data_IF_831066049981
#
_entry.id   IF_831066049981
#
_cell.length_a   1.000
_cell.length_b   1.000
_cell.length_c   1.000
_cell.angle_alpha   90.00
_cell.angle_beta   90.00
_cell.angle_gamma   90.00
#
_symmetry.space_group_name_H-M   'P 1'
#
loop_
_entity.id
_entity.type
_entity.pdbx_description
1 polymer ?
#
# COMPACT_ATOMS: atom_id res chain seq x y z
N UNK A 1 43.66 -14.02 38.88
CA UNK A 1 43.50 -15.07 38.21
C UNK A 1 42.48 -15.76 37.72
N UNK A 2 41.76 -15.17 36.70
CA UNK A 2 40.44 -16.05 36.10
C UNK A 2 39.81 -15.01 34.94
N UNK A 3 40.37 -15.40 33.53
CA UNK A 3 40.00 -14.56 32.61
C UNK A 3 38.78 -15.18 32.08
N UNK A 4 37.38 -15.21 32.10
CA UNK A 4 36.92 -15.94 31.47
C UNK A 4 36.11 -15.50 29.94
N UNK A 5 36.36 -15.36 28.93
CA UNK A 5 36.48 -15.17 27.80
C UNK A 5 34.75 -15.63 27.35
N UNK A 6 34.22 -14.69 26.86
CA UNK A 6 32.72 -14.44 25.87
C UNK A 6 33.11 -14.01 24.76
N UNK A 7 33.01 -14.89 23.71
CA UNK A 7 32.84 -14.40 22.76
C UNK A 7 31.95 -14.12 21.91
N UNK A 8 32.18 -13.13 20.65
CA UNK A 8 31.00 -12.46 20.17
C UNK A 8 30.29 -13.22 19.10
N UNK A 9 29.04 -13.31 19.34
CA UNK A 9 28.13 -14.05 18.52
C UNK A 9 27.49 -12.92 17.37
N UNK A 10 27.85 -13.20 15.81
CA UNK A 10 27.25 -11.93 15.14
C UNK A 10 25.41 -12.32 15.19
N UNK A 11 24.93 -10.57 14.91
CA UNK A 11 23.63 -10.86 14.82
C UNK A 11 22.25 -11.69 14.03
N UNK A 12 23.73 -12.04 13.07
CA UNK A 12 23.09 -13.04 12.12
C UNK A 12 22.56 -14.02 12.64
N UNK A 13 22.63 -14.66 13.19
CA UNK A 13 22.83 -16.25 14.00
C UNK A 13 21.20 -16.17 14.92
N UNK A 14 21.02 -15.04 15.36
CA UNK A 14 19.99 -14.91 16.33
C UNK A 14 18.79 -15.35 15.57
N UNK A 15 18.30 -14.50 14.12
CA UNK A 15 17.06 -15.57 13.45
C UNK A 15 17.07 -16.56 12.89
N UNK A 16 18.03 -17.13 12.87
CA UNK A 16 17.96 -18.70 12.35
C UNK A 16 17.40 -19.49 13.67
N UNK A 17 17.34 -19.33 14.97
CA UNK A 17 16.55 -19.74 15.72
C UNK A 17 15.15 -19.90 16.35
N UNK A 18 14.67 -18.38 15.81
CA UNK A 18 13.43 -18.45 15.84
C UNK A 18 12.91 -18.92 14.73
N UNK A 19 13.47 -19.38 13.73
CA UNK A 19 12.57 -20.38 12.61
C UNK A 19 12.24 -21.79 12.84
N UNK A 20 12.49 -22.17 13.87
CA UNK A 20 12.46 -23.26 14.25
C UNK A 20 11.11 -23.76 15.26
N UNK A 21 10.81 -23.04 15.89
CA UNK A 21 10.03 -22.72 16.73
C UNK A 21 8.62 -22.53 17.08
N UNK A 22 8.16 -21.93 15.76
CA UNK A 22 7.30 -21.57 15.39
C UNK A 22 6.19 -22.43 14.35
N UNK A 23 6.75 -23.89 14.13
CA UNK A 23 6.12 -24.78 13.88
C UNK A 23 5.45 -25.81 14.23
N UNK A 24 5.26 -25.53 15.60
CA UNK A 24 4.72 -26.78 16.64
C UNK A 24 3.90 -26.19 17.32
N UNK A 25 3.22 -25.55 17.26
CA UNK A 25 1.94 -25.00 18.45
C UNK A 25 0.66 -24.29 17.60
N UNK A 26 0.03 -24.94 16.81
CA UNK A 26 -1.21 -24.74 16.32
C UNK A 26 -2.02 -25.78 15.86
N UNK A 27 -2.10 -27.15 16.76
CA UNK A 27 -3.31 -28.13 16.70
C UNK A 27 -4.58 -27.67 17.21
N UNK A 28 -5.04 -26.44 16.38
CA UNK A 28 -6.68 -26.43 16.67
C UNK A 28 -7.43 -27.48 16.05
N UNK A 29 -7.68 -27.46 16.44
CA UNK A 29 -8.96 -28.88 16.04
C UNK A 29 -9.82 -28.58 15.16
N UNK A 30 -9.29 -30.13 13.96
CA UNK A 30 -9.89 -30.17 12.89
C UNK A 30 -11.02 -29.67 13.11
N UNK A 31 -11.98 -28.78 12.73
CA UNK A 31 -13.21 -28.37 12.47
C UNK A 31 -13.74 -29.43 11.36
N UNK A 32 -14.71 -29.83 11.16
CA UNK A 32 -14.96 -30.96 10.06
C UNK A 32 -15.41 -29.66 8.67
N UNK A 33 -14.72 -29.86 7.60
CA UNK A 33 -14.76 -28.73 6.19
C UNK A 33 -14.30 -27.74 6.08
N UNK A 34 -12.73 -28.09 5.74
CA UNK A 34 -12.00 -26.88 5.16
C UNK A 34 -12.40 -27.21 3.60
N UNK A 35 -13.44 -26.04 2.95
CA UNK A 35 -14.21 -26.00 1.53
C UNK A 35 -12.79 -26.09 0.91
N UNK A 36 -12.71 -27.32 -0.58
CA UNK A 36 -11.17 -26.89 -1.13
C UNK A 36 -11.34 -25.70 -1.50
N UNK A 37 -12.35 -24.59 -2.08
CA UNK A 37 -12.14 -23.06 -2.12
C UNK A 37 -11.26 -22.27 -1.63
N UNK A 38 -11.25 -22.72 -0.10
CA UNK A 38 -9.55 -22.07 0.73
C UNK A 38 -8.55 -21.81 0.49
N UNK A 39 -8.14 -23.43 0.04
CA UNK A 39 -6.94 -23.88 -0.32
C UNK A 39 -6.75 -23.13 -1.67
N UNK A 40 -7.84 -22.71 -2.50
CA UNK A 40 -7.58 -22.26 -3.90
C UNK A 40 -7.65 -20.33 -3.77
N UNK A 41 -7.47 -20.07 -2.55
CA UNK A 41 -7.88 -18.66 -2.13
C UNK A 41 -6.42 -17.88 -2.18
N UNK A 42 -6.47 -16.87 -3.09
CA UNK A 42 -5.59 -15.75 -3.00
C UNK A 42 -5.69 -15.14 -1.88
N UNK A 43 -3.85 -14.58 -1.33
CA UNK A 43 -3.62 -14.30 0.02
C UNK A 43 -3.98 -12.46 -0.03
N UNK A 44 -3.88 -12.14 -1.18
CA UNK A 44 -4.34 -10.77 -1.24
C UNK A 44 -5.75 -10.05 -1.26
N UNK A 45 -6.59 -11.00 -2.25
CA UNK A 45 -8.03 -10.85 -2.38
C UNK A 45 -8.64 -11.35 -1.53
N UNK A 46 -8.40 -12.57 -1.27
CA UNK A 46 -9.34 -13.81 -0.51
C UNK A 46 -10.45 -14.22 -1.11
N UNK A 47 -10.58 -13.86 -2.44
CA UNK A 47 -11.04 -14.82 -3.63
C UNK A 47 -10.35 -15.63 -4.37
N UNK A 48 -10.67 -16.87 -4.61
CA UNK A 48 -10.37 -17.41 -5.96
C UNK A 48 -9.47 -17.10 -6.75
N UNK A 49 -8.04 -17.98 -6.65
CA UNK A 49 -7.33 -17.26 -8.18
C UNK A 49 -7.88 -16.98 -9.54
N UNK A 50 -7.22 -15.88 -9.99
CA UNK A 50 -7.54 -15.27 -11.08
C UNK A 50 -5.69 -15.31 -11.55
N UNK A 51 -5.87 -16.25 -12.86
CA UNK A 51 -4.44 -16.54 -13.71
C UNK A 51 -3.08 -16.73 -12.66
N UNK A 52 -3.18 -17.23 -11.89
CA UNK A 52 -2.21 -17.28 -10.75
C UNK A 52 -0.84 -17.41 -11.18
N UNK A 53 0.20 -16.71 -10.40
CA UNK A 53 1.31 -16.89 -10.50
C UNK A 53 2.26 -16.71 -9.65
N UNK A 54 3.72 -17.51 -9.19
CA UNK A 54 4.21 -18.00 -8.23
C UNK A 54 5.32 -17.23 -8.80
N UNK A 55 6.32 -16.85 -7.07
CA UNK A 55 7.18 -16.11 -7.07
C UNK A 55 8.24 -17.45 -7.17
N UNK A 56 9.14 -17.31 -7.80
CA UNK A 56 10.01 -18.28 -7.71
C UNK A 56 10.99 -18.48 -7.12
N UNK A 57 11.35 -17.46 -5.87
CA UNK A 57 12.37 -17.49 -5.12
C UNK A 57 11.63 -18.32 -3.47
N UNK A 58 10.04 -18.15 -3.35
CA UNK A 58 9.73 -18.81 -2.20
C UNK A 58 8.39 -19.73 -2.83
N UNK A 59 7.90 -19.71 -3.50
CA UNK A 59 6.93 -20.97 -4.29
C UNK A 59 5.39 -19.97 -3.91
N UNK A 60 5.49 -18.79 -3.36
CA UNK A 60 3.95 -18.29 -2.97
C UNK A 60 3.24 -18.00 -4.28
N UNK A 61 1.88 -18.15 -4.24
CA UNK A 61 0.98 -17.74 -4.97
C UNK A 61 -0.14 -16.74 -5.10
N UNK A 62 -0.41 -15.68 -6.35
CA UNK A 62 -0.95 -14.83 -6.36
C UNK A 62 -1.80 -15.01 -7.41
N UNK A 63 -3.08 -14.24 -7.27
CA UNK A 63 -3.52 -13.56 -8.54
C UNK A 63 -2.41 -12.61 -9.44
N UNK A 64 -2.39 -12.82 -10.96
CA UNK A 64 -1.59 -11.91 -11.91
C UNK A 64 -1.82 -10.46 -11.07
N UNK A 65 -3.19 -9.86 -10.92
CA UNK A 65 -3.54 -8.44 -11.08
C UNK A 65 -2.91 -7.96 -9.38
N UNK A 66 -3.16 -8.83 -8.42
CA UNK A 66 -3.10 -8.79 -7.13
C UNK A 66 -1.55 -8.30 -6.54
N UNK A 67 -0.56 -9.06 -7.62
CA UNK A 67 0.66 -9.43 -7.04
C UNK A 67 1.43 -7.73 -8.27
N UNK A 68 0.88 -7.56 -9.24
CA UNK A 68 1.09 -6.34 -10.09
C UNK A 68 1.66 -4.93 -9.47
N UNK A 69 1.06 -4.64 -8.39
CA UNK A 69 1.82 -3.07 -7.80
C UNK A 69 3.38 -3.73 -7.02
N UNK A 70 3.09 -4.92 -6.35
CA UNK A 70 4.67 -5.43 -6.01
C UNK A 70 5.95 -4.97 -7.35
N UNK A 71 5.12 -5.79 -8.72
CA UNK A 71 6.08 -5.85 -9.41
C UNK A 71 6.92 -4.29 -10.04
N UNK A 72 6.05 -3.23 -9.68
CA UNK A 72 6.80 -1.92 -10.08
C UNK A 72 7.59 -1.02 -8.70
N UNK A 73 7.62 -1.88 -7.88
CA UNK A 73 8.69 -1.29 -6.80
C UNK A 73 10.02 -1.71 -7.21
N UNK A 74 10.82 -0.40 -6.39
CA UNK A 74 12.52 -1.24 -6.16
C UNK A 74 12.56 -1.96 -5.26
N UNK A 75 13.27 -3.14 -5.49
CA UNK A 75 13.63 -4.37 -4.73
C UNK A 75 12.70 -4.82 -4.27
N UNK A 76 11.59 -5.95 -4.69
CA UNK A 76 10.01 -5.86 -4.31
C UNK A 76 10.11 -7.06 -3.36
N UNK A 77 9.47 -7.16 -2.29
CA UNK A 77 9.20 -8.16 -1.35
C UNK A 77 7.79 -8.97 -1.23
N UNK A 78 8.08 -10.63 -1.44
CA UNK A 78 6.72 -11.49 -1.74
C UNK A 78 5.90 -10.86 -0.76
N UNK A 79 4.31 -10.68 -0.93
CA UNK A 79 3.40 -10.16 0.44
C UNK A 79 3.11 -11.20 1.52
N UNK A 80 3.44 -12.22 1.25
CA UNK A 80 3.15 -12.89 2.68
C UNK A 80 4.73 -13.46 3.16
N UNK A 81 5.44 -13.88 2.78
CA UNK A 81 6.94 -13.98 3.22
C UNK A 81 8.16 -12.88 3.72
N UNK A 82 7.77 -11.88 3.20
CA UNK A 82 8.73 -11.08 2.80
C UNK A 82 10.34 -11.28 2.48
N UNK A 83 10.24 -11.99 1.31
CA UNK A 83 11.69 -12.47 1.08
C UNK A 83 11.53 -11.75 -0.61
N UNK A 84 12.65 -11.02 -0.35
CA UNK A 84 13.07 -10.39 -1.66
C UNK A 84 12.79 -11.35 -2.86
N UNK A 85 12.35 -10.69 -3.92
CA UNK A 85 12.28 -11.44 -4.73
C UNK A 85 12.40 -10.44 -6.50
N UNK A 86 12.91 -11.23 -7.34
CA UNK A 86 13.37 -10.62 -8.91
C UNK A 86 11.80 -10.36 -9.40
N UNK A 87 11.42 -9.53 -9.96
CA UNK A 87 10.01 -9.55 -10.79
C UNK A 87 10.28 -10.30 -12.59
N UNK A 88 11.38 -10.27 -12.56
CA UNK A 88 11.16 -11.38 -14.13
C UNK A 88 11.38 -12.76 -13.38
N UNK A 89 11.53 -13.17 -12.05
CA UNK A 89 11.25 -14.41 -12.21
C UNK A 89 9.84 -14.84 -11.43
N UNK A 90 8.66 -14.13 -12.09
CA UNK A 90 7.21 -14.22 -11.34
C UNK A 90 6.82 -15.46 -12.59
N UNK A 91 5.99 -16.19 -12.37
CA UNK A 91 6.12 -17.10 -13.56
C UNK A 91 4.21 -17.34 -13.24
N UNK A 92 3.87 -18.05 -14.51
CA UNK A 92 2.20 -18.23 -14.29
C UNK A 92 2.63 -19.83 -13.56
N UNK A 93 1.77 -20.25 -12.74
CA UNK A 93 1.35 -21.47 -11.97
C UNK A 93 0.20 -22.15 -12.72
N UNK A 94 1.39 -23.13 -13.93
CA UNK A 94 -0.14 -23.87 -14.84
C UNK A 94 -0.34 -24.92 -13.81
N UNK A 95 0.69 -25.56 -12.39
CA UNK A 95 -0.14 -26.87 -11.83
C UNK A 95 -1.47 -26.20 -10.98
N UNK A 96 -1.20 -25.04 -10.40
CA UNK A 96 -2.87 -24.01 -9.72
C UNK A 96 -3.76 -23.85 -10.84
N UNK A 97 -3.81 -23.78 -12.27
CA UNK A 97 -4.22 -23.31 -13.30
C UNK A 97 -5.19 -25.25 -13.49
N UNK A 98 -4.52 -26.42 -13.25
CA UNK A 98 -4.95 -27.29 -13.79
C UNK A 98 -5.47 -27.55 -12.46
N UNK A 99 -5.18 -27.20 -11.58
CA UNK A 99 -6.35 -28.07 -10.38
C UNK A 99 -7.23 -27.12 -10.28
N UNK A 100 -7.40 -26.05 -10.67
CA UNK A 100 -8.54 -24.94 -10.48
C UNK A 100 -9.60 -25.26 -11.80
N UNK A 101 -9.26 -26.07 -12.83
CA UNK A 101 -9.88 -26.82 -13.48
C UNK A 101 -10.41 -27.75 -13.26
N UNK A 102 -10.12 -28.80 -12.54
CA UNK A 102 -10.66 -30.17 -12.10
C UNK A 102 -11.71 -30.09 -11.21
N UNK A 103 -11.33 -28.95 -10.00
CA UNK A 103 -12.38 -28.86 -8.83
C UNK A 103 -13.16 -27.69 -9.04
N UNK A 104 -14.96 -28.56 -8.51
CA UNK A 104 -16.06 -28.13 -8.63
C UNK A 104 -16.32 -26.97 -7.60
N UNK A 105 -16.84 -25.74 -7.30
CA UNK A 105 -17.11 -25.71 -5.75
C UNK A 105 -19.09 -25.40 -6.28
N UNK A 106 -19.57 -25.29 -5.12
CA UNK A 106 -20.86 -24.37 -5.12
C UNK A 106 -20.98 -22.88 -5.13
N UNK A 107 -21.37 -21.98 -6.05
CA UNK A 107 -21.31 -20.86 -5.97
C UNK A 107 -22.14 -20.45 -4.53
N UNK A 108 -21.36 -19.51 -3.61
CA UNK A 108 -22.11 -19.20 -2.60
C UNK A 108 -23.88 -18.42 -2.75
N UNK A 109 -23.65 -18.15 -3.34
CA UNK A 109 -25.12 -17.52 -3.86
C UNK A 109 -26.07 -18.21 -4.40
N UNK A 110 -26.01 -18.89 -5.90
CA UNK A 110 -27.16 -19.67 -6.47
C UNK A 110 -26.40 -20.76 -6.09
N UNK A 111 -25.31 -21.58 -5.65
CA UNK A 111 -25.44 -22.93 -5.04
C UNK A 111 -25.31 -23.76 -6.31
N UNK A 112 -25.47 -23.04 -7.82
CA UNK A 112 -24.55 -24.10 -9.03
C UNK A 112 -23.01 -24.63 -8.70
N UNK A 113 -22.86 -25.74 -8.90
CA UNK A 113 -21.63 -25.74 -8.66
C UNK A 113 -20.70 -25.79 -10.13
N UNK A 114 -19.85 -24.86 -9.92
CA UNK A 114 -18.91 -24.39 -11.00
C UNK A 114 -17.62 -24.53 -10.71
N UNK A 115 -16.58 -24.73 -12.15
CA UNK A 115 -15.32 -25.28 -11.76
C UNK A 115 -14.67 -24.18 -11.29
N UNK A 116 -13.39 -24.16 -10.21
CA UNK A 116 -13.03 -23.15 -9.58
C UNK A 116 -12.89 -22.45 -10.60
N UNK A 117 -11.97 -22.19 -11.68
CA UNK A 117 -11.07 -21.77 -13.14
C UNK A 117 -12.20 -20.84 -13.32
N UNK A 118 -13.76 -20.80 -13.38
CA UNK A 118 -14.83 -19.97 -13.69
C UNK A 118 -15.35 -19.53 -12.74
N UNK A 119 -15.04 -19.56 -11.68
CA UNK A 119 -15.85 -18.93 -10.38
C UNK A 119 -15.81 -17.51 -9.67
N UNK A 120 -15.30 -17.07 -10.56
CA UNK A 120 -14.75 -15.46 -10.52
C UNK A 120 -15.73 -14.47 -12.09
N UNK A 121 -16.00 -15.35 -12.48
CA UNK A 121 -16.44 -14.88 -13.83
C UNK A 121 -17.83 -15.25 -13.70
N UNK A 122 -18.52 -16.26 -13.12
CA UNK A 122 -19.91 -16.42 -12.19
C UNK A 122 -20.12 -15.80 -11.67
N UNK A 123 -19.63 -15.18 -10.73
CA UNK A 123 -19.91 -14.48 -9.60
C UNK A 123 -20.05 -13.16 -9.78
N UNK A 124 -19.47 -12.78 -10.67
CA UNK A 124 -19.67 -11.11 -11.12
C UNK A 124 -20.86 -11.05 -11.99
N UNK A 125 -21.62 -12.00 -12.50
CA UNK A 125 -22.58 -12.16 -13.38
C UNK A 125 -23.88 -13.26 -12.55
N UNK A 126 -23.78 -13.40 -11.55
CA UNK A 126 -24.61 -14.34 -10.49
C UNK A 126 -25.72 -13.47 -9.80
N UNK A 127 -26.84 -13.35 -10.53
CA UNK A 127 -27.96 -12.61 -9.72
C UNK A 127 -28.17 -12.36 -8.34
N UNK A 128 -27.99 -13.71 -7.75
CA UNK A 128 -28.25 -14.35 -6.53
C UNK A 128 -27.19 -13.16 -5.49
N UNK A 129 -25.60 -13.85 -6.28
CA UNK A 129 -24.24 -12.83 -5.31
C UNK A 129 -24.88 -11.50 -5.66
N UNK A 130 -25.71 -10.70 -7.11
CA UNK A 130 -25.30 -9.32 -6.67
C UNK A 130 -26.53 -9.02 -6.19
N UNK A 131 -27.62 -9.78 -5.58
CA UNK A 131 -28.50 -9.34 -4.79
C UNK A 131 -28.38 -9.48 -3.52
N UNK A 132 -27.20 -10.76 -2.63
CA UNK A 132 -26.69 -10.51 -1.90
C UNK A 132 -25.54 -9.72 -1.70
N UNK A 133 -25.05 -9.08 -2.09
CA UNK A 133 -24.22 -7.94 -2.47
C UNK A 133 -25.10 -6.57 -2.22
N UNK A 134 -26.29 -6.68 -2.71
CA UNK A 134 -26.93 -5.10 -2.67
C UNK A 134 -27.54 -5.18 -1.35
N UNK A 135 -27.79 -6.33 -0.70
CA UNK A 135 -28.32 -6.49 0.70
C UNK A 135 -27.49 -6.32 1.45
N UNK A 136 -26.07 -6.29 1.54
CA UNK A 136 -25.07 -5.74 2.27
C UNK A 136 -25.45 -4.87 2.99
N UNK A 137 -25.12 -4.99 4.38
CA UNK A 137 -25.44 -3.39 4.93
C UNK A 137 -24.73 -3.09 4.65
N UNK A 138 -24.83 -1.69 4.14
CA UNK A 138 -24.12 -0.23 3.94
C UNK A 138 -23.38 -0.20 5.22
N UNK A 139 -22.12 0.17 5.35
CA UNK A 139 -21.51 0.54 6.24
C UNK A 139 -22.05 2.13 6.52
N UNK A 140 -22.86 2.04 7.23
CA UNK A 140 -23.47 3.70 7.91
C UNK A 140 -22.26 3.63 9.13
N UNK A 141 -21.72 4.59 9.40
CA UNK A 141 -21.09 4.98 10.99
C UNK A 141 -22.00 4.30 11.68
N UNK A 142 -21.32 3.51 12.63
CA UNK A 142 -22.24 3.18 14.04
C UNK A 142 -23.65 4.01 15.09
N UNK A 143 -22.33 5.52 14.74
CA UNK A 143 -23.33 6.62 15.02
C UNK A 143 -23.02 7.69 14.11
N UNK A 144 -23.99 8.44 12.98
CA UNK A 144 -23.54 9.91 12.66
C UNK A 144 -22.77 10.27 13.89
N UNK A 145 -21.16 10.70 13.68
CA UNK A 145 -20.49 11.38 14.65
C UNK A 145 -20.97 12.28 14.92
N UNK A 146 -21.54 12.83 16.25
CA UNK A 146 -21.99 14.34 16.87
C UNK A 146 -21.31 14.83 16.15
N UNK A 147 -19.91 15.18 15.78
CA UNK A 147 -18.93 16.13 14.99
C UNK A 147 -19.77 16.26 13.79
N UNK A 148 -20.21 17.19 13.41
CA UNK A 148 -20.16 17.45 12.09
C UNK A 148 -18.94 17.34 11.14
N UNK A 149 -19.32 16.44 9.95
CA UNK A 149 -18.71 16.43 9.04
C UNK A 149 -17.86 17.71 9.07
N UNK A 150 -17.08 18.13 8.85
CA UNK A 150 -16.68 19.81 8.60
C UNK A 150 -16.43 19.85 7.24
N UNK A 151 -17.51 20.06 6.38
CA UNK A 151 -17.91 20.36 5.46
C UNK A 151 -16.92 21.59 4.60
N UNK A 152 -16.26 22.15 5.07
CA UNK A 152 -14.80 23.51 4.98
C UNK A 152 -13.50 22.48 5.69
N UNK A 153 -13.26 21.13 5.47
CA UNK A 153 -11.92 21.08 6.19
C UNK A 153 -11.36 21.13 4.27
N UNK A 154 -10.56 22.05 4.27
CA UNK A 154 -9.96 22.36 2.85
C UNK A 154 -8.98 21.37 2.87
N UNK A 155 -8.62 20.54 1.79
CA UNK A 155 -7.92 19.50 1.55
C UNK A 155 -6.61 20.02 1.29
N UNK A 156 -5.62 19.42 2.36
CA UNK A 156 -4.62 19.89 3.00
C UNK A 156 -3.01 19.02 2.30
N UNK A 157 -3.75 18.00 1.68
CA UNK A 157 -2.77 16.81 1.60
C UNK A 157 -2.02 16.83 -0.06
N UNK A 158 -3.15 16.41 -0.94
CA UNK A 158 -3.44 16.57 -2.57
C UNK A 158 -4.18 17.71 -2.72
N UNK A 159 -3.37 18.37 -4.34
CA UNK A 159 -3.46 19.32 -5.02
C UNK A 159 -4.14 18.94 -6.51
N UNK A 160 -4.55 19.84 -7.17
CA UNK A 160 -4.92 19.87 -8.24
C UNK A 160 -3.86 20.85 -8.92
N UNK A 161 -3.29 20.60 -9.80
CA UNK A 161 -2.59 21.38 -10.84
C UNK A 161 -3.27 22.47 -11.62
N UNK A 162 -3.09 23.46 -11.04
CA UNK A 162 -4.16 25.15 -11.98
C UNK A 162 -3.83 25.41 -12.98
N UNK A 163 -2.80 24.71 -13.99
CA UNK A 163 -2.71 24.85 -15.31
C UNK A 163 -3.14 23.49 -16.33
N UNK A 164 -3.21 22.60 -15.70
CA UNK A 164 -3.85 21.53 -16.40
C UNK A 164 -4.96 20.68 -15.62
N UNK A 165 -4.95 21.03 -14.53
CA UNK A 165 -6.53 20.25 -13.78
C UNK A 165 -5.60 18.80 -13.55
N UNK A 166 -4.52 18.38 -12.93
CA UNK A 166 -4.08 16.55 -13.10
C UNK A 166 -4.47 17.04 -11.46
N UNK A 167 -4.97 15.76 -10.90
CA UNK A 167 -5.30 15.37 -9.71
C UNK A 167 -4.46 14.37 -8.52
N UNK A 168 -4.57 14.79 -7.40
CA UNK A 168 -4.09 14.04 -6.02
C UNK A 168 -2.34 13.92 -6.39
N UNK A 169 -1.79 15.13 -6.52
CA UNK A 169 -0.61 15.61 -6.76
C UNK A 169 -0.21 15.79 -4.90
N UNK A 170 0.58 15.33 -4.32
CA UNK A 170 1.02 16.12 -3.02
C UNK A 170 1.67 17.37 -3.41
N UNK A 171 2.41 17.62 -2.19
CA UNK A 171 3.23 19.17 -2.79
C UNK A 171 4.11 18.78 -3.30
N UNK A 172 5.20 17.68 -3.15
CA UNK A 172 6.27 17.82 -3.48
C UNK A 172 6.15 17.33 -5.12
N UNK A 173 5.31 16.38 -5.07
CA UNK A 173 4.68 15.76 -6.85
C UNK A 173 4.27 17.15 -7.39
N UNK A 174 3.64 18.33 -6.78
CA UNK A 174 3.10 19.27 -7.53
C UNK A 174 3.92 20.79 -8.21
N UNK A 175 5.05 20.54 -6.71
CA UNK A 175 6.18 20.78 -7.57
C UNK A 175 6.93 20.84 -8.88
N UNK A 176 7.28 18.94 -8.93
CA UNK A 176 8.17 18.69 -9.81
C UNK A 176 7.30 18.28 -11.08
N UNK A 177 5.95 18.60 -10.73
CA UNK A 177 5.16 18.17 -12.40
C UNK A 177 4.70 19.93 -12.40
N UNK A 178 4.86 20.58 -12.15
CA UNK A 178 4.65 21.93 -12.63
C UNK A 178 6.12 22.31 -13.29
N UNK A 179 6.97 22.17 -12.83
CA UNK A 179 8.69 22.10 -13.31
C UNK A 179 8.87 21.63 -14.62
N UNK A 180 8.19 20.29 -14.38
CA UNK A 180 8.43 19.66 -15.53
C UNK A 180 7.64 19.82 -16.85
N UNK A 181 6.63 20.43 -16.58
CA UNK A 181 4.76 20.35 -17.81
C UNK A 181 4.92 22.03 -18.00
N UNK A 182 5.27 22.46 -17.26
CA UNK A 182 4.81 23.90 -17.26
C UNK A 182 5.40 25.21 -17.19
N UNK A 183 6.97 24.77 -17.45
CA UNK A 183 8.20 25.24 -17.46
C UNK A 183 7.89 27.24 -17.78
N UNK A 184 7.58 27.43 -18.66
CA UNK A 184 6.92 28.39 -19.79
C UNK A 184 5.58 29.02 -20.00
N UNK A 185 4.67 28.55 -18.72
CA UNK A 185 3.45 28.89 -19.13
C UNK A 185 3.24 30.20 -18.11
N UNK A 186 2.20 31.30 -19.23
CA UNK A 186 2.47 32.61 -19.13
C UNK A 186 0.73 32.74 -17.81
N UNK A 187 0.50 31.78 -17.62
CA UNK A 187 -0.77 31.73 -16.93
C UNK A 187 -0.91 31.99 -15.41
N UNK A 188 -1.61 33.20 -14.79
CA UNK A 188 -1.30 33.85 -13.57
C UNK A 188 -2.57 32.67 -12.92
N UNK A 189 -2.04 32.15 -12.24
CA UNK A 189 -2.86 30.68 -11.15
C UNK A 189 -2.73 31.18 -9.90
N UNK A 190 -4.09 30.72 -8.94
CA UNK A 190 -4.22 30.53 -7.72
C UNK A 190 -3.10 29.11 -7.39
N UNK A 191 -1.93 29.39 -5.95
CA UNK A 191 -1.44 28.56 -5.46
C UNK A 191 -2.49 27.80 -4.76
N UNK A 192 -2.80 26.07 -4.83
CA UNK A 192 -3.62 25.49 -3.89
C UNK A 192 -3.54 24.91 -2.91
N UNK A 193 -1.68 25.11 -2.52
CA UNK A 193 -1.51 25.36 -0.96
C UNK A 193 -1.73 26.11 -0.75
N UNK A 194 -1.34 27.13 -0.97
CA UNK A 194 -1.65 28.69 0.01
C UNK A 194 -3.41 28.75 0.42
N UNK A 195 -4.34 28.48 -1.15
CA UNK A 195 -5.35 28.49 -1.14
C UNK A 195 -6.38 27.70 0.15
N UNK A 196 -5.43 26.83 0.64
CA UNK A 196 -5.71 25.50 1.53
C UNK A 196 -5.39 25.74 2.73
N UNK A 197 -4.80 26.99 3.11
CA UNK A 197 -3.95 27.38 4.41
C UNK A 197 -5.00 28.41 5.05
N UNK A 198 -5.62 28.39 6.13
CA UNK A 198 -6.83 29.26 7.11
C UNK A 198 -6.27 31.10 6.69
N UNK A 199 -4.63 31.35 6.56
CA UNK A 199 -4.68 32.75 6.30
C UNK A 199 -4.43 32.51 4.78
N UNK A 200 -4.50 31.71 3.96
CA UNK A 200 -4.34 32.12 2.18
C UNK A 200 -5.62 32.94 1.79
N UNK A 201 -5.33 33.74 0.43
CA UNK A 201 -5.99 34.44 -0.16
C UNK A 201 -6.81 33.50 -1.47
N UNK A 202 -7.44 32.80 -1.64
CA UNK A 202 -8.22 31.98 -2.86
C UNK A 202 -8.20 32.56 -4.29
N UNK A 203 -8.49 33.88 -4.01
CA UNK A 203 -8.71 34.76 -5.32
C UNK A 203 -7.52 35.15 -5.49
N UNK A 204 -5.81 35.41 -4.76
CA UNK A 204 -4.49 36.07 -5.05
C UNK A 204 -4.16 34.53 -5.99
N UNK A 205 -3.60 35.46 -7.43
CA UNK A 205 -2.68 34.66 -8.63
C UNK A 205 -1.16 34.95 -8.60
N UNK A 206 -0.49 34.34 -8.26
CA UNK A 206 0.84 34.62 -8.23
C UNK A 206 1.51 35.17 -9.54
N UNK A 207 2.13 36.31 -9.25
CA UNK A 207 2.60 36.89 -10.68
C UNK A 207 3.54 35.99 -11.55
N UNK A 208 4.60 34.92 -10.01
CA UNK A 208 4.96 33.83 -11.08
C UNK A 208 4.97 32.78 -10.01
N UNK A 209 3.64 31.93 -10.31
CA UNK A 209 3.44 30.68 -9.71
C UNK A 209 4.52 29.72 -9.27
N UNK A 210 5.61 28.90 -10.42
CA UNK A 210 6.85 28.40 -10.67
C UNK A 210 7.44 28.76 -9.70
N UNK A 211 8.12 30.50 -9.55
CA UNK A 211 9.30 30.56 -8.11
C UNK A 211 8.38 30.58 -7.34
N UNK A 212 7.14 30.99 -6.83
CA UNK A 212 6.55 30.91 -5.72
C UNK A 212 6.74 29.70 -5.14
N UNK A 213 6.43 28.62 -5.90
CA UNK A 213 5.80 26.93 -5.34
C UNK A 213 7.55 26.71 -5.35
N UNK A 214 8.47 27.20 -5.88
CA UNK A 214 10.04 26.58 -5.44
C UNK A 214 10.39 27.55 -4.04
N UNK A 215 10.21 28.61 -4.04
CA UNK A 215 10.60 28.92 -2.69
C UNK A 215 9.89 28.85 -1.61
N UNK A 216 8.69 28.41 -1.63
CA UNK A 216 7.68 28.42 -0.49
C UNK A 216 7.15 27.14 0.03
N UNK A 217 7.08 26.27 -1.09
CA UNK A 217 6.81 24.56 -1.07
C UNK A 217 7.63 23.70 -1.48
N UNK A 218 8.56 24.31 -1.85
CA UNK A 218 9.92 22.90 -2.62
C UNK A 218 10.24 22.38 -0.81
N UNK A 219 10.04 22.92 0.23
CA UNK A 219 10.22 21.83 1.52
C UNK A 219 9.42 22.03 2.55
N UNK A 220 9.08 19.79 3.01
CA UNK A 220 7.74 19.81 3.68
C UNK A 220 8.33 20.14 4.93
N UNK A 221 7.93 20.40 5.94
CA UNK A 221 8.81 20.40 7.28
C UNK A 221 8.43 18.65 7.98
N UNK A 222 6.67 18.21 7.43
CA UNK A 222 6.91 16.60 7.56
C UNK A 222 8.22 15.68 7.57
N UNK A 223 8.62 15.63 6.65
CA UNK A 223 10.02 14.89 6.03
C UNK A 223 11.35 15.04 6.53
N UNK A 224 11.49 16.59 7.77
CA UNK A 224 13.03 17.01 8.15
C UNK A 224 12.22 17.08 10.10
N UNK A 225 11.22 16.97 10.29
CA UNK A 225 10.98 17.03 11.58
C UNK A 225 10.66 15.90 12.19
N UNK A 226 11.38 15.20 12.81
CA UNK A 226 11.10 14.14 13.59
C UNK A 226 10.05 14.48 14.97
N UNK A 227 8.78 14.74 14.56
CA UNK A 227 8.20 15.11 15.99
C UNK A 227 8.19 13.96 17.01
N UNK A 228 9.01 13.12 17.36
CA UNK A 228 8.92 12.26 18.32
C UNK A 228 10.65 12.45 19.02
N UNK A 229 11.37 12.67 18.55
CA UNK A 229 12.91 13.72 18.97
C UNK A 229 12.56 14.71 20.10
N UNK A 230 12.80 15.02 21.21
CA UNK A 230 12.92 16.10 22.18
C UNK A 230 13.54 17.53 21.37
N UNK A 231 13.43 18.34 22.01
CA UNK A 231 14.03 19.77 21.09
C UNK A 231 15.65 19.79 21.33
N UNK A 232 15.90 19.15 22.35
CA UNK A 232 17.27 19.44 22.53
C UNK A 232 17.70 18.64 22.01
N UNK A 233 17.50 17.29 22.12
CA UNK A 233 18.15 15.79 21.03
C UNK A 233 18.30 16.45 19.63
N UNK A 234 17.32 17.23 18.87
CA UNK A 234 17.45 17.29 17.58
C UNK A 234 18.64 18.21 17.64
N UNK A 235 18.81 19.40 18.60
CA UNK A 235 19.56 20.73 18.51
C UNK A 235 21.08 19.70 19.09
N UNK A 236 21.30 18.89 19.71
CA UNK A 236 22.67 18.63 19.52
C UNK A 236 22.73 17.29 18.81
N UNK A 237 22.00 16.28 17.86
CA UNK A 237 22.37 15.87 16.73
C UNK A 237 22.77 16.69 15.29
N UNK A 238 22.29 17.90 15.69
CA UNK A 238 22.36 19.35 14.48
C UNK A 238 23.58 19.30 15.03
N UNK A 239 24.30 20.18 16.00
CA UNK A 239 25.30 20.24 15.85
C UNK A 239 26.56 19.37 16.18
N UNK A 240 26.00 17.54 16.58
CA UNK A 240 27.40 16.56 15.90
C UNK A 240 27.53 16.42 14.74
N UNK A 241 26.51 16.50 13.77
CA UNK A 241 26.60 17.05 12.75
C UNK A 241 27.66 17.79 11.80
N UNK A 242 27.74 19.05 12.41
CA UNK A 242 27.87 20.18 12.04
C UNK A 242 29.57 19.76 12.45
N UNK A 243 29.53 19.60 13.43
CA UNK A 243 31.11 19.36 13.67
C UNK A 243 32.05 17.95 12.95
N UNK A 244 31.48 17.15 12.53
CA UNK A 244 31.49 16.12 11.89
C UNK A 244 31.97 16.47 10.37
N UNK A 245 31.63 17.22 9.54
CA UNK A 245 31.67 17.58 8.36
C UNK A 245 32.77 18.69 7.97
N UNK A 246 33.51 18.72 9.36
CA UNK A 246 34.35 19.67 9.35
C UNK A 246 35.91 19.42 9.73
#
# INVERSE_FOLDING_TARGET
MMAMFRSFVSAAQLRQHHHQHQQQNGAAAAAPGESLESQFSCPICLEVYHKPVSIASCAHTFCGECLQPCLQVTSPLCPLCRMPFDPKKVDKSSSIEKQLSSYKAPCRGCSKKVTLMKMRTHISSCPKVQEQMANCPKFVPVVPTAQPIPSNLPNRSTFACPFCGARNLDQQELVKHCMENHRNDPNKVVCPVCSSMPWGDPSYKSSNFLQHLLHRHKFSYDTFVDYSIDEEAALQAALALSLAEN
#
